data_IF_368584228995
#
_entry.id   IF_368584228995
#
_cell.length_a   1.000
_cell.length_b   1.000
_cell.length_c   1.000
_cell.angle_alpha   90.00
_cell.angle_beta   90.00
_cell.angle_gamma   90.00
#
_symmetry.space_group_name_H-M   'P 1'
#
loop_
_entity.id
_entity.type
_entity.pdbx_description
1 polymer ?
#
# COMPACT_ATOMS: atom_id res chain seq x y z
N UNK A 1 14.09 6.76 -0.10
CA UNK A 1 13.66 6.90 -1.42
C UNK A 1 14.41 8.46 -2.30
N UNK A 2 14.76 8.25 -3.51
CA UNK A 2 15.21 9.22 -4.08
C UNK A 2 14.29 9.48 -5.32
N UNK A 3 13.07 9.57 -5.21
CA UNK A 3 11.91 10.12 -6.06
C UNK A 3 11.24 10.37 -5.64
N UNK A 4 9.68 11.40 -5.86
CA UNK A 4 8.90 11.83 -5.51
C UNK A 4 7.62 11.21 -4.98
N UNK A 5 6.99 10.42 -4.26
CA UNK A 5 5.95 9.67 -3.70
C UNK A 5 4.54 10.31 -4.21
N UNK A 6 4.06 11.06 -5.07
CA UNK A 6 3.15 11.75 -5.65
C UNK A 6 2.16 10.67 -6.50
N UNK A 7 0.87 10.98 -5.94
CA UNK A 7 0.15 10.22 -6.49
C UNK A 7 -1.66 10.85 -6.46
N UNK A 8 -2.16 10.59 -7.58
CA UNK A 8 -3.82 11.48 -7.71
C UNK A 8 -4.63 10.79 -6.34
N UNK A 9 -4.92 11.81 -6.17
CA UNK A 9 -6.15 11.96 -4.59
C UNK A 9 -7.08 11.37 -5.07
N UNK A 10 -7.55 11.28 -6.37
CA UNK A 10 -9.23 10.92 -6.96
C UNK A 10 -9.03 9.96 -6.83
N UNK A 11 -8.10 9.05 -7.96
CA UNK A 11 -7.27 7.79 -8.05
C UNK A 11 -7.32 7.07 -6.81
N UNK A 12 -6.60 7.75 -5.61
CA UNK A 12 -6.02 6.95 -4.54
C UNK A 12 -7.55 6.41 -3.59
N UNK A 13 -8.56 7.63 -3.72
CA UNK A 13 -10.00 7.73 -3.28
C UNK A 13 -10.83 6.19 -3.61
N UNK A 14 -10.36 5.91 -5.16
CA UNK A 14 -11.35 5.22 -5.64
C UNK A 14 -10.67 3.98 -5.34
N UNK A 15 -9.39 3.81 -5.35
CA UNK A 15 -8.71 2.38 -5.04
C UNK A 15 -9.30 2.17 -3.44
N UNK A 16 -9.01 2.56 -2.82
CA UNK A 16 -10.05 2.59 -1.27
C UNK A 16 -11.17 2.35 -1.13
N UNK A 17 -11.91 2.74 -1.97
CA UNK A 17 -13.24 2.47 -2.15
C UNK A 17 -13.78 1.33 -2.61
N UNK A 18 -12.81 0.69 -3.73
CA UNK A 18 -12.95 -0.78 -4.38
C UNK A 18 -12.44 -1.73 -3.38
N UNK A 19 -11.19 -1.47 -2.62
CA UNK A 19 -10.86 -2.76 -1.56
C UNK A 19 -11.77 -2.99 -0.33
N UNK A 20 -12.23 -1.12 0.10
CA UNK A 20 -13.39 -1.72 0.90
C UNK A 20 -14.44 -2.46 0.76
N UNK A 21 -15.05 -2.28 -0.34
CA UNK A 21 -16.04 -3.20 -1.00
C UNK A 21 -15.71 -4.67 -1.37
N UNK A 22 -14.63 -4.96 -1.43
CA UNK A 22 -14.18 -6.35 -1.61
C UNK A 22 -13.45 -6.71 -0.59
N UNK A 23 -13.35 -6.25 0.88
CA UNK A 23 -13.44 -6.67 1.62
C UNK A 23 -14.91 -6.83 2.64
N UNK A 24 -15.68 -6.25 2.25
CA UNK A 24 -17.45 -6.13 3.15
C UNK A 24 -18.17 -7.13 2.13
N UNK A 25 -17.91 -7.77 0.98
CA UNK A 25 -18.69 -9.00 0.37
C UNK A 25 -17.80 -9.85 0.72
N UNK A 26 -16.44 -10.05 0.90
CA UNK A 26 -15.45 -11.34 1.57
C UNK A 26 -16.20 -11.68 3.07
N UNK A 27 -15.89 -10.35 3.64
CA UNK A 27 -16.50 -10.52 5.49
C UNK A 27 -17.75 -11.37 5.36
N UNK A 28 -18.94 -11.15 4.61
CA UNK A 28 -20.51 -11.03 4.36
C UNK A 28 -20.37 -12.34 3.84
N UNK A 29 -20.06 -12.69 2.96
CA UNK A 29 -19.27 -14.38 2.53
C UNK A 29 -19.03 -15.20 3.33
N UNK A 30 -17.80 -15.32 4.18
CA UNK A 30 -17.25 -15.89 4.54
C UNK A 30 -16.82 -15.47 5.92
N UNK A 31 -17.85 -15.22 7.17
CA UNK A 31 -17.38 -14.67 8.24
C UNK A 31 -16.12 -15.38 9.04
N UNK A 32 -16.01 -16.38 8.77
CA UNK A 32 -15.44 -17.46 9.81
C UNK A 32 -14.00 -17.30 9.36
N UNK A 33 -13.98 -17.15 7.61
CA UNK A 33 -12.22 -16.88 7.47
C UNK A 33 -11.68 -15.79 7.46
N UNK A 34 -12.66 -15.15 7.41
CA UNK A 34 -12.56 -13.54 7.45
C UNK A 34 -12.14 -13.50 9.35
N UNK A 35 -12.72 -13.65 10.12
CA UNK A 35 -12.18 -13.71 11.59
C UNK A 35 -10.54 -14.54 11.83
N UNK A 36 -10.15 -15.64 11.15
CA UNK A 36 -9.24 -16.14 10.81
C UNK A 36 -8.11 -15.52 10.20
N UNK A 37 -7.96 -14.88 9.54
CA UNK A 37 -7.47 -14.10 8.73
C UNK A 37 -7.12 -12.39 9.07
N UNK A 38 -8.21 -12.11 9.65
CA UNK A 38 -8.01 -10.97 10.68
C UNK A 38 -6.99 -11.25 11.73
N UNK A 39 -7.32 -12.43 12.44
CA UNK A 39 -6.45 -13.08 14.04
C UNK A 39 -4.64 -13.18 13.24
N UNK A 40 -4.68 -13.87 11.71
CA UNK A 40 -3.04 -14.27 11.14
C UNK A 40 -2.58 -12.56 10.58
N UNK A 41 -3.00 -11.97 10.14
CA UNK A 41 -3.09 -10.16 9.59
C UNK A 41 -2.14 -9.57 10.72
N UNK A 42 -2.78 -9.63 12.04
CA UNK A 42 -2.61 -8.93 13.44
C UNK A 42 -1.31 -9.33 13.81
N UNK A 43 -1.37 -10.85 13.70
CA UNK A 43 -0.07 -12.26 14.34
C UNK A 43 1.01 -10.82 13.62
N UNK A 44 1.18 -11.24 12.76
CA UNK A 44 2.02 -10.69 11.41
C UNK A 44 2.49 -9.23 11.50
N UNK A 45 1.67 -8.39 11.90
CA UNK A 45 1.77 -7.05 12.35
C UNK A 45 2.58 -7.18 13.77
N UNK A 46 2.63 -7.49 14.21
CA UNK A 46 3.26 -7.59 15.77
C UNK A 46 4.79 -6.98 15.76
N UNK A 47 4.99 -5.77 15.57
CA UNK A 47 6.17 -4.74 15.85
C UNK A 47 7.02 -5.53 16.66
N UNK A 48 8.45 -4.95 16.44
CA UNK A 48 9.48 -5.18 17.31
C UNK A 48 9.01 -5.14 18.78
N UNK A 49 8.39 -3.58 18.79
CA UNK A 49 7.90 -3.50 19.93
C UNK A 49 7.14 -4.37 21.03
N UNK A 50 5.79 -4.95 20.17
CA UNK A 50 5.23 -6.65 21.13
C UNK A 50 5.76 -7.61 20.91
N UNK A 51 7.26 -8.01 20.08
CA UNK A 51 7.87 -8.63 20.38
C UNK A 51 9.01 -8.14 21.62
N UNK A 52 9.28 -7.45 21.70
CA UNK A 52 10.05 -6.67 22.99
C UNK A 52 9.24 -7.32 24.41
N UNK A 53 7.83 -6.82 24.05
CA UNK A 53 7.05 -6.66 25.02
C UNK A 53 6.51 -8.27 25.57
N UNK A 54 6.54 -9.41 24.37
CA UNK A 54 5.97 -10.63 24.92
C UNK A 54 7.88 -11.41 25.31
N UNK A 55 8.92 -10.80 24.89
CA UNK A 55 9.76 -11.12 25.60
C UNK A 55 10.44 -10.69 26.87
N UNK A 56 9.75 -9.74 27.31
CA UNK A 56 9.93 -9.08 28.86
C UNK A 56 8.85 -9.81 29.64
N UNK A 57 7.63 -10.32 29.21
CA UNK A 57 7.00 -10.92 30.26
C UNK A 57 7.66 -12.03 30.86
N UNK A 58 8.19 -13.21 30.49
CA UNK A 58 9.24 -14.01 30.78
C UNK A 58 10.47 -13.66 31.41
N UNK A 59 10.93 -12.59 31.45
CA UNK A 59 11.83 -12.56 32.06
C UNK A 59 11.28 -11.69 33.66
N UNK A 60 10.15 -10.66 33.58
CA UNK A 60 9.68 -10.48 34.91
C UNK A 60 8.90 -11.76 36.03
N UNK A 61 8.55 -12.56 34.76
CA UNK A 61 7.90 -13.96 35.93
C UNK A 61 9.04 -14.47 36.56
N UNK A 62 10.11 -14.87 35.42
CA UNK A 62 11.28 -15.68 36.07
C UNK A 62 12.48 -14.89 37.42
N UNK A 63 12.34 -13.11 37.33
CA UNK A 63 12.41 -12.24 38.67
C UNK A 63 11.51 -12.54 39.42
N UNK A 64 10.00 -12.31 39.38
CA UNK A 64 9.46 -12.14 40.33
C UNK A 64 9.54 -13.48 41.15
N UNK A 65 9.61 -15.07 40.43
CA UNK A 65 10.11 -16.32 41.33
C UNK A 65 11.32 -16.35 42.24
N UNK A 66 12.40 -15.47 41.52
CA UNK A 66 13.45 -15.50 42.18
C UNK A 66 13.22 -14.51 43.65
N UNK A 67 12.77 -13.50 43.58
CA UNK A 67 12.89 -12.60 44.26
C UNK A 67 11.69 -13.42 45.56
N UNK A 68 10.67 -14.02 45.29
CA UNK A 68 9.92 -14.64 46.06
C UNK A 68 10.80 -15.49 46.73
N UNK A 69 11.78 -16.38 46.13
CA UNK A 69 12.54 -17.64 47.03
C UNK A 69 13.50 -16.49 47.73
N UNK A 70 13.96 -15.74 47.73
CA UNK A 70 14.81 -14.65 48.21
C UNK A 70 14.18 -14.16 49.70
N UNK A 71 12.89 -13.83 49.12
CA UNK A 71 12.15 -12.74 50.38
C UNK A 71 11.62 -14.22 51.77
N UNK A 72 11.60 -15.73 50.92
CA UNK A 72 11.50 -16.87 51.60
C UNK A 72 12.26 -17.07 52.64
N UNK A 73 13.62 -17.02 52.38
CA UNK A 73 14.67 -17.47 52.71
C UNK A 73 15.43 -16.24 53.26
N UNK A 74 14.97 -15.26 53.70
CA UNK A 74 15.38 -14.05 54.29
C UNK A 74 14.15 -14.08 55.33
N UNK A 75 13.28 -14.48 55.35
CA UNK A 75 12.04 -14.64 56.44
C UNK A 75 12.00 -15.89 57.45
N UNK A 76 13.12 -16.92 56.77
CA UNK A 76 13.68 -17.95 57.91
C UNK A 76 14.61 -17.50 58.46
N UNK A 77 15.81 -16.94 57.43
CA UNK A 77 16.74 -16.58 58.38
C UNK A 77 16.52 -15.23 59.31
N UNK A 78 15.62 -14.47 59.59
CA UNK A 78 15.01 -13.97 60.48
C UNK A 78 14.40 -14.43 61.70
N UNK A 79 13.81 -15.11 61.57
CA UNK A 79 13.07 -16.25 62.08
C UNK A 79 14.09 -16.76 63.11
N UNK A 80 15.27 -17.30 63.11
CA UNK A 80 16.17 -18.29 63.26
C UNK A 80 17.15 -17.05 63.97
N UNK A 81 17.02 -16.08 63.98
CA UNK A 81 18.30 -14.68 64.34
C UNK A 81 19.31 -14.87 63.70
N UNK A 82 19.41 -15.18 62.58
CA UNK A 82 20.76 -15.32 62.10
C UNK A 82 21.11 -13.95 60.95
N UNK A 83 20.14 -13.09 61.22
CA UNK A 83 19.84 -11.71 60.70
C UNK A 83 19.59 -10.38 61.72
N UNK A 84 20.56 -9.45 62.02
CA UNK A 84 19.57 -8.53 62.58
C UNK A 84 18.06 -7.98 61.79
N UNK A 85 17.23 -7.31 62.55
CA UNK A 85 16.28 -6.87 62.26
C UNK A 85 16.15 -5.52 61.19
N UNK A 86 16.87 -4.76 61.85
CA UNK A 86 17.30 -3.89 61.12
C UNK A 86 17.15 -3.76 59.74
N UNK A 87 18.62 -4.92 59.32
CA UNK A 87 19.05 -5.58 57.98
C UNK A 87 17.79 -6.24 57.16
N UNK A 88 16.98 -6.95 57.96
CA UNK A 88 16.05 -8.15 57.50
C UNK A 88 14.99 -6.27 56.80
N UNK A 89 14.63 -5.82 57.66
CA UNK A 89 13.32 -4.67 57.75
C UNK A 89 13.79 -3.72 56.13
N UNK A 90 15.37 -3.44 56.20
CA UNK A 90 16.16 -2.93 54.67
C UNK A 90 15.98 -3.80 53.97
N UNK A 91 16.29 -5.57 53.90
CA UNK A 91 15.78 -6.14 52.73
C UNK A 91 14.72 -6.75 52.28
N UNK A 92 13.88 -6.92 52.84
CA UNK A 92 12.73 -7.03 52.18
C UNK A 92 11.88 -6.20 51.85
N UNK A 93 12.51 -4.56 52.64
CA UNK A 93 11.68 -3.51 51.39
C UNK A 93 12.04 -3.30 50.40
N UNK A 94 13.38 -3.14 50.18
CA UNK A 94 13.61 -3.18 48.75
C UNK A 94 13.16 -4.37 47.74
N UNK A 95 13.34 -6.04 48.17
CA UNK A 95 12.60 -6.82 47.14
C UNK A 95 11.18 -6.82 47.11
N UNK A 96 10.38 -6.42 48.21
CA UNK A 96 9.31 -5.84 48.05
C UNK A 96 8.86 -4.80 47.44
N UNK A 97 9.26 -3.59 47.13
CA UNK A 97 9.27 -2.61 45.63
C UNK A 97 9.68 -3.11 44.65
N UNK A 98 10.79 -3.67 44.79
CA UNK A 98 10.66 -4.55 43.30
C UNK A 98 9.77 -5.16 42.74
N UNK A 99 9.26 -6.18 43.51
CA UNK A 99 7.75 -7.07 43.78
C UNK A 99 6.92 -6.50 43.07
N UNK A 100 6.49 -5.14 44.01
CA UNK A 100 5.12 -4.66 43.32
C UNK A 100 5.04 -3.82 42.23
N UNK A 101 6.81 -3.66 41.56
CA UNK A 101 6.82 -2.41 40.67
C UNK A 101 6.79 -3.46 39.54
N UNK A 102 7.39 -5.09 39.57
CA UNK A 102 7.33 -5.61 38.57
C UNK A 102 5.69 -6.06 38.24
N UNK A 103 5.27 -6.52 39.25
CA UNK A 103 4.06 -6.96 38.97
C UNK A 103 3.20 -5.93 38.43
N UNK A 104 3.13 -4.54 38.69
CA UNK A 104 2.70 -3.62 37.64
C UNK A 104 3.19 -3.68 36.76
N UNK A 105 4.02 -3.52 36.34
CA UNK A 105 4.75 -3.41 34.72
C UNK A 105 4.02 -5.15 33.80
N UNK A 106 4.36 -5.88 35.01
CA UNK A 106 3.92 -6.93 33.71
C UNK A 106 2.17 -7.21 33.92
N UNK A 107 1.28 -6.56 34.80
CA UNK A 107 -0.04 -6.36 34.93
C UNK A 107 -0.14 -4.89 33.27
N UNK A 108 0.38 -4.10 33.49
CA UNK A 108 0.26 -3.11 32.53
C UNK A 108 0.47 -4.00 30.87
N UNK A 109 1.60 -4.84 30.74
CA UNK A 109 2.22 -5.47 29.43
C UNK A 109 0.95 -6.63 29.06
N UNK A 110 0.57 -7.24 30.34
CA UNK A 110 -0.83 -7.78 29.32
C UNK A 110 -1.88 -7.58 29.31
N UNK A 111 -2.18 -6.19 30.17
CA UNK A 111 -3.40 -5.42 29.51
C UNK A 111 -3.05 -4.70 28.03
N UNK A 112 -2.09 -4.33 27.66
CA UNK A 112 -1.51 -3.90 26.08
C UNK A 112 -1.64 -5.03 25.32
N UNK A 113 -0.97 -6.11 25.59
CA UNK A 113 -1.50 -7.42 24.40
C UNK A 113 -2.40 -8.00 24.75
N UNK A 114 -3.58 -8.16 25.61
CA UNK A 114 -4.81 -8.64 25.68
C UNK A 114 -5.55 -7.60 24.52
N UNK A 115 -5.56 -6.07 24.81
CA UNK A 115 -5.43 -5.39 23.56
C UNK A 115 -5.22 -5.98 21.96
N UNK A 116 -4.28 -6.10 21.82
CA UNK A 116 -3.77 -6.83 20.62
C UNK A 116 -4.60 -8.09 20.41
N UNK A 117 -4.78 -8.87 21.35
CA UNK A 117 -4.97 -10.51 21.12
C UNK A 117 -6.88 -10.81 20.91
N UNK A 118 -7.53 -9.53 20.89
CA UNK A 118 -9.25 -9.69 20.84
C UNK A 118 -9.18 -8.95 19.47
N UNK A 119 -8.58 -10.42 18.54
CA UNK A 119 -8.60 -10.35 17.11
C UNK A 119 -9.91 -10.49 16.67
N UNK A 120 -10.92 -11.56 17.61
CA UNK A 120 -12.31 -12.11 17.39
C UNK A 120 -13.67 -10.31 17.53
N UNK A 121 -13.03 -9.85 18.29
CA UNK A 121 -13.90 -8.16 18.88
C UNK A 121 -13.26 -7.75 17.45
N UNK A 122 -12.56 -7.33 17.25
CA UNK A 122 -11.88 -6.48 16.02
C UNK A 122 -12.31 -6.82 14.90
N UNK A 123 -12.63 -7.79 14.57
CA UNK A 123 -12.91 -8.33 13.31
C UNK A 123 -14.44 -8.14 13.42
N UNK A 124 -15.22 -8.42 14.60
CA UNK A 124 -17.00 -8.01 14.74
C UNK A 124 -17.06 -6.37 14.47
N UNK A 125 -16.10 -5.55 15.18
CA UNK A 125 -16.17 -4.34 14.88
C UNK A 125 -15.79 -4.10 13.79
N UNK A 126 -15.51 -4.33 13.00
CA UNK A 126 -15.06 -4.20 11.46
C UNK A 126 -15.98 -4.68 10.66
N UNK A 127 -17.02 -5.52 10.82
CA UNK A 127 -18.22 -5.60 9.97
C UNK A 127 -19.55 -4.70 10.58
N UNK A 128 -19.35 -4.52 12.14
CA UNK A 128 -20.48 -3.26 12.62
C UNK A 128 -20.42 -2.36 11.18
N UNK A 129 -18.94 -1.79 11.61
CA UNK A 129 -18.07 -0.25 10.78
C UNK A 129 -18.79 -0.78 9.30
N UNK A 130 -18.66 -1.88 8.54
CA UNK A 130 -19.22 -1.91 7.17
C UNK A 130 -20.41 -2.07 7.15
N UNK A 131 -21.22 -2.73 8.08
CA UNK A 131 -22.48 -2.60 8.09
C UNK A 131 -23.03 -1.36 8.36
N UNK A 132 -22.53 -0.43 9.00
CA UNK A 132 -23.02 1.08 9.09
C UNK A 132 -22.84 2.06 7.93
N UNK A 133 -22.00 1.66 7.03
CA UNK A 133 -21.38 2.17 5.93
C UNK A 133 -21.57 1.82 4.60
N UNK A 134 -23.37 1.47 4.65
CA UNK A 134 -23.41 0.52 3.51
C UNK A 134 -23.33 1.14 2.37
N UNK A 135 -22.73 0.75 1.50
CA UNK A 135 -22.20 1.37 0.01
C UNK A 135 -21.52 3.00 0.16
N UNK A 136 -19.64 2.33 0.10
CA UNK A 136 -18.47 3.38 0.27
C UNK A 136 -18.98 4.17 -1.22
N UNK A 137 -19.91 4.80 -1.50
CA UNK A 137 -20.02 5.58 -2.40
C UNK A 137 -19.43 7.00 -2.18
N UNK A 138 -19.66 7.53 -0.99
CA UNK A 138 -19.09 8.92 -0.02
C UNK A 138 -18.15 8.57 0.69
N UNK A 139 -17.01 8.30 0.08
CA UNK A 139 -15.72 8.19 1.56
C UNK A 139 -15.58 9.81 2.00
N UNK A 140 -16.08 10.11 2.88
CA UNK A 140 -15.86 11.33 3.92
C UNK A 140 -14.44 10.72 4.93
N UNK A 141 -13.59 12.05 4.64
CA UNK A 141 -12.85 11.69 5.80
C UNK A 141 -12.40 11.32 7.16
N UNK A 142 -13.63 11.59 7.81
CA UNK A 142 -14.46 10.82 8.91
C UNK A 142 -14.67 9.26 8.78
N UNK A 143 -14.88 8.76 7.72
CA UNK A 143 -15.43 7.38 7.35
C UNK A 143 -14.10 6.76 7.09
N UNK A 144 -12.85 7.63 6.30
CA UNK A 144 -11.28 6.85 6.34
C UNK A 144 -10.68 7.00 7.71
N UNK A 145 -10.61 8.09 8.66
CA UNK A 145 -9.63 7.67 9.70
C UNK A 145 -10.72 6.70 10.76
N UNK A 146 -11.59 6.36 10.58
CA UNK A 146 -12.06 5.40 11.33
C UNK A 146 -12.05 3.86 10.49
N UNK A 147 -11.65 4.00 9.43
CA UNK A 147 -11.39 2.61 8.78
C UNK A 147 -9.91 2.08 8.54
N UNK A 148 -9.02 3.33 8.08
CA UNK A 148 -7.65 3.11 8.11
C UNK A 148 -6.54 3.64 8.73
N UNK A 149 -5.60 3.26 9.31
CA UNK A 149 -4.72 3.31 10.33
C UNK A 149 -3.24 4.35 9.28
N UNK A 150 -3.01 3.76 8.22
CA UNK A 150 -2.42 4.54 7.71
C UNK A 150 -2.50 4.31 5.73
N UNK A 151 -1.77 4.99 5.02
CA UNK A 151 -1.17 4.73 3.81
C UNK A 151 -0.09 4.40 3.55
N UNK A 152 0.44 3.57 2.96
CA UNK A 152 2.35 3.49 2.75
C UNK A 152 2.02 3.42 0.88
N UNK A 153 2.43 4.34 0.53
CA UNK A 153 2.70 4.59 -0.74
C UNK A 153 4.32 4.86 -1.21
N UNK A 154 4.28 3.75 -2.77
CA UNK A 154 5.86 3.21 -2.53
C UNK A 154 6.57 3.74 -3.62
N UNK A 155 7.44 3.89 -4.25
CA UNK A 155 7.78 4.67 -5.37
C UNK A 155 7.55 3.65 -6.70
N UNK A 156 7.44 4.25 -7.81
CA UNK A 156 7.20 3.83 -9.07
C UNK A 156 8.16 3.79 -9.53
N UNK A 157 7.61 2.30 -10.55
CA UNK A 157 8.39 1.24 -11.28
C UNK A 157 9.24 1.94 -12.10
N UNK A 158 9.02 3.30 -13.04
CA UNK A 158 9.37 4.03 -13.69
C UNK A 158 9.14 5.56 -13.44
N UNK A 159 10.66 6.19 -13.75
CA UNK A 159 10.82 7.46 -13.05
C UNK A 159 10.42 8.38 -14.42
N UNK A 160 9.90 9.25 -14.09
CA UNK A 160 9.39 10.34 -15.05
C UNK A 160 8.66 9.81 -15.74
N UNK A 161 8.07 8.44 -15.92
CA UNK A 161 6.83 7.80 -16.44
C UNK A 161 5.53 8.86 -16.18
N UNK A 162 4.78 9.47 -17.18
CA UNK A 162 3.26 9.67 -16.94
C UNK A 162 2.44 8.81 -16.64
N UNK A 163 3.12 7.70 -17.34
CA UNK A 163 1.92 6.24 -17.00
C UNK A 163 2.92 5.75 -16.26
N UNK A 164 2.38 5.29 -14.91
CA UNK A 164 3.51 3.98 -14.33
C UNK A 164 3.01 3.38 -12.99
N UNK A 165 3.05 2.04 -13.12
CA UNK A 165 2.34 1.78 -12.02
C UNK A 165 2.96 1.86 -10.64
N UNK A 166 2.23 2.17 -9.36
CA UNK A 166 2.59 2.22 -8.56
C UNK A 166 2.14 1.50 -7.10
N UNK A 167 2.75 0.72 -6.39
CA UNK A 167 2.02 -0.09 -5.25
C UNK A 167 2.05 0.86 -4.15
N UNK A 168 0.57 0.94 -3.50
CA UNK A 168 0.39 1.24 -2.14
C UNK A 168 -0.30 -0.17 -1.28
N UNK A 169 -0.09 0.21 -0.11
CA UNK A 169 -0.08 -0.88 1.06
C UNK A 169 -1.13 0.32 1.92
N UNK A 170 -2.29 -0.62 2.45
CA UNK A 170 -3.39 0.16 2.96
C UNK A 170 -3.39 -0.83 4.79
N UNK A 171 -3.28 0.14 5.57
CA UNK A 171 -3.49 -0.75 6.72
C UNK A 171 -4.78 -0.40 7.25
N UNK A 172 -5.79 -0.90 8.07
CA UNK A 172 -6.50 -0.52 8.43
C UNK A 172 -6.80 -1.09 10.04
N UNK A 173 -7.21 -0.07 11.05
CA UNK A 173 -7.39 -0.01 12.04
C UNK A 173 -7.46 -1.66 12.86
N UNK A 174 -8.97 -1.69 12.60
CA UNK A 174 -9.25 -3.07 13.11
C UNK A 174 -8.45 -4.06 12.52
N UNK A 175 -8.16 -4.70 11.03
CA UNK A 175 -7.69 -5.62 10.29
C UNK A 175 -6.32 -5.95 10.47
N UNK A 176 -5.68 -4.55 10.54
CA UNK A 176 -4.14 -4.43 9.71
C UNK A 176 -3.93 -4.34 8.14
N UNK A 177 -2.96 -5.02 7.89
CA UNK A 177 -2.66 -4.91 5.96
C UNK A 177 -3.64 -5.93 5.70
N UNK A 178 -4.39 -6.09 5.15
CA UNK A 178 -5.70 -7.05 4.54
C UNK A 178 -4.68 -7.58 3.33
N UNK A 179 -4.49 -8.60 3.64
CA UNK A 179 -3.93 -9.24 2.96
C UNK A 179 -4.43 -10.35 2.49
N UNK A 180 -5.47 -10.64 1.33
CA UNK A 180 -6.36 -12.23 0.83
C UNK A 180 -6.23 -12.29 0.02
N UNK A 181 -6.44 -13.79 -0.49
CA UNK A 181 -6.40 -14.15 -2.10
C UNK A 181 -7.31 -13.32 -2.70
N UNK A 182 -8.62 -12.71 -2.09
CA UNK A 182 -9.58 -12.20 -3.14
C UNK A 182 -8.67 -10.83 -3.29
N UNK A 183 -8.25 -10.32 -2.31
CA UNK A 183 -7.32 -8.67 -2.67
C UNK A 183 -5.84 -9.24 -3.27
N UNK A 184 -4.94 -10.16 -3.76
CA UNK A 184 -3.87 -10.67 -3.77
C UNK A 184 -4.53 -10.56 -5.72
N UNK A 185 -5.87 -11.27 -6.36
CA UNK A 185 -6.54 -10.69 -7.12
C UNK A 185 -7.06 -9.36 -7.27
N UNK A 186 -6.36 -8.40 -6.75
CA UNK A 186 -6.68 -6.93 -6.58
C UNK A 186 -5.39 -6.39 -6.87
N UNK A 187 -4.29 -7.16 -6.39
CA UNK A 187 -2.79 -6.80 -7.04
C UNK A 187 -2.91 -7.26 -8.66
N UNK A 188 -2.74 -6.54 -9.59
CA UNK A 188 -2.67 -6.84 -10.91
C UNK A 188 -2.02 -8.01 -11.21
N UNK A 189 -2.22 -8.99 -11.43
CA UNK A 189 -1.60 -10.13 -12.07
C UNK A 189 -0.37 -9.71 -12.81
N UNK A 190 1.20 -10.53 -12.62
CA UNK A 190 1.67 -10.07 -13.57
C UNK A 190 1.64 -10.14 -14.74
N UNK A 191 0.76 -10.64 -15.53
CA UNK A 191 0.11 -10.66 -16.68
C UNK A 191 -0.91 -9.62 -17.28
N UNK A 192 -1.94 -9.16 -16.09
CA UNK A 192 -1.99 -7.36 -16.33
C UNK A 192 -1.63 -6.41 -16.18
N UNK A 193 -0.21 -6.70 -15.45
CA UNK A 193 0.79 -5.78 -15.22
C UNK A 193 1.70 -5.52 -16.81
N UNK A 194 1.44 -6.53 -17.44
CA UNK A 194 2.38 -7.08 -18.69
C UNK A 194 1.50 -6.34 -19.64
N UNK A 195 0.07 -6.66 -19.53
CA UNK A 195 -0.80 -5.98 -20.71
C UNK A 195 -1.59 -4.22 -20.48
N UNK A 196 -1.12 -3.79 -18.98
CA UNK A 196 -1.01 -2.27 -19.00
C UNK A 196 -0.02 -1.09 -19.26
N UNK A 197 1.14 -2.33 -19.33
CA UNK A 197 2.49 -1.48 -19.73
C UNK A 197 2.37 -1.79 -21.51
N UNK A 198 1.68 -2.57 -22.30
CA UNK A 198 1.67 -2.62 -23.57
C UNK A 198 0.42 -1.98 -24.20
N UNK A 199 -0.32 -1.80 -23.49
CA UNK A 199 -1.76 -0.63 -23.53
C UNK A 199 -1.32 0.95 -23.09
N UNK A 200 -0.29 1.18 -22.05
CA UNK A 200 0.61 2.12 -22.32
C UNK A 200 0.96 2.77 -23.34
N UNK A 201 2.41 2.07 -24.07
CA UNK A 201 3.15 2.05 -24.72
C UNK A 201 2.36 1.84 -25.94
N UNK A 202 1.34 1.57 -26.22
CA UNK A 202 0.30 1.56 -27.26
C UNK A 202 0.04 2.64 -27.55
N UNK A 203 -0.44 3.51 -26.42
CA UNK A 203 -1.32 4.73 -26.47
C UNK A 203 -0.14 5.73 -26.62
N UNK A 204 0.71 5.49 -25.90
CA UNK A 204 2.23 6.41 -26.18
C UNK A 204 2.37 6.29 -27.80
N UNK A 205 2.54 4.92 -28.22
CA UNK A 205 2.36 5.27 -30.30
C UNK A 205 1.52 5.85 -30.75
N UNK A 206 0.38 5.68 -30.78
CA UNK A 206 -0.90 5.74 -30.82
C UNK A 206 -0.94 7.45 -30.72
N UNK A 207 -0.53 8.11 -29.52
CA UNK A 207 -0.38 9.75 -29.66
C UNK A 207 0.71 10.43 -30.68
N UNK A 208 1.97 9.40 -30.53
CA UNK A 208 3.15 9.92 -31.45
C UNK A 208 2.38 9.69 -32.78
N UNK A 209 1.60 8.94 -33.49
CA UNK A 209 0.89 8.55 -34.87
C UNK A 209 -0.03 9.98 -35.12
N UNK A 210 -0.68 9.96 -34.27
CA UNK A 210 -1.80 10.95 -33.94
C UNK A 210 -1.19 12.09 -34.34
N UNK A 211 -0.18 12.59 -33.50
CA UNK A 211 0.95 13.92 -33.75
C UNK A 211 1.53 14.17 -35.57
N UNK A 212 2.00 12.77 -35.73
CA UNK A 212 2.85 12.60 -37.08
C UNK A 212 1.84 13.12 -38.19
N UNK A 213 0.60 12.26 -37.97
CA UNK A 213 -0.88 12.77 -38.90
C UNK A 213 -1.07 13.75 -39.02
N UNK A 214 -1.17 14.74 -38.16
CA UNK A 214 -1.74 15.73 -37.65
C UNK A 214 -0.55 16.96 -38.23
N UNK A 215 0.54 16.64 -37.98
CA UNK A 215 2.19 17.56 -38.40
C UNK A 215 1.89 17.50 -40.15
N UNK A 216 1.82 16.20 -40.58
CA UNK A 216 1.80 15.55 -42.28
C UNK A 216 0.44 16.41 -42.78
N UNK A 217 -0.17 16.80 -41.94
CA UNK A 217 -1.70 17.37 -42.50
C UNK A 217 -1.56 18.91 -42.85
N UNK A 218 -1.04 19.08 -41.83
CA UNK A 218 -0.88 20.93 -41.61
C UNK A 218 0.64 21.20 -42.45
N UNK A 219 1.56 20.07 -42.68
CA UNK A 219 2.62 20.14 -43.47
C UNK A 219 2.20 20.42 -45.33
N UNK A 220 1.20 19.06 -45.28
CA UNK A 220 0.79 19.46 -46.83
C UNK A 220 -0.18 20.28 -47.37
N UNK A 221 -0.76 20.96 -46.06
CA UNK A 221 -1.52 22.35 -46.44
C UNK A 221 -1.10 23.35 -46.32
N UNK A 222 0.08 23.62 -45.70
CA UNK A 222 0.96 24.89 -45.80
C UNK A 222 1.79 24.78 -47.44
N UNK A 223 2.08 23.55 -47.54
CA UNK A 223 3.02 23.64 -48.95
C UNK A 223 1.80 23.31 -50.03
N UNK A 224 0.38 23.06 -50.11
CA UNK A 224 -0.23 23.06 -51.36
C UNK A 224 -0.29 23.85 -52.75
N UNK A 225 -0.07 25.16 -52.51
CA UNK A 225 0.11 26.23 -53.39
C UNK A 225 1.62 25.93 -54.38
N UNK A 226 3.05 25.53 -53.37
CA UNK A 226 4.00 25.27 -53.93
C UNK A 226 4.04 23.88 -54.54
N UNK A 227 3.13 23.14 -54.08
CA UNK A 227 3.12 21.89 -54.82
C UNK A 227 1.93 22.22 -55.92
N UNK A 228 1.14 22.63 -56.08
CA UNK A 228 0.25 23.38 -57.11
C UNK A 228 0.84 23.86 -58.17
N UNK A 229 1.75 24.71 -57.62
CA UNK A 229 3.12 25.54 -58.59
C UNK A 229 4.12 24.38 -59.35
N UNK A 230 4.89 23.74 -58.67
CA UNK A 230 5.53 23.09 -59.38
C UNK A 230 4.56 21.82 -60.21
N UNK A 231 3.49 21.33 -60.17
CA UNK A 231 3.01 20.67 -61.20
C UNK A 231 2.45 21.08 -62.26
N UNK A 232 2.24 22.95 -61.80
CA UNK A 232 1.76 23.19 -63.18
C UNK A 232 3.25 23.41 -64.14
N UNK A 233 4.59 23.77 -63.48
CA UNK A 233 5.68 23.93 -63.95
C UNK A 233 5.44 22.84 -64.89
N UNK A 234 5.79 21.50 -64.20
CA UNK A 234 6.29 20.42 -64.64
C UNK A 234 5.07 19.23 -65.90
N UNK A 235 3.59 20.45 -65.69
CA UNK A 235 2.63 20.05 -66.76
C UNK A 235 3.18 21.14 -68.24
N UNK A 236 3.54 22.45 -67.61
CA UNK A 236 4.07 23.15 -68.88
C UNK A 236 5.50 22.60 -70.00
N UNK A 237 6.38 22.03 -68.76
CA UNK A 237 7.38 21.29 -69.49
C UNK A 237 7.05 19.88 -70.16
N UNK A 238 6.20 19.70 -69.75
CA UNK A 238 6.19 17.94 -70.21
C UNK A 238 5.24 18.28 -71.31
N UNK A 239 4.62 19.50 -71.66
CA UNK A 239 3.39 19.79 -72.80
C UNK A 239 4.88 20.51 -74.34
N UNK A 240 5.54 21.07 -73.25
CA UNK A 240 6.54 21.60 -74.41
C UNK A 240 7.72 20.53 -74.44
N UNK A 241 7.99 19.55 -74.43
CA UNK A 241 8.60 18.36 -74.68
C UNK A 241 7.76 17.21 -75.53
N UNK A 242 7.09 17.39 -75.42
CA UNK A 242 5.70 16.20 -75.87
C UNK A 242 5.63 17.27 -77.97
N UNK A 243 5.37 18.76 -77.35
CA UNK A 243 5.21 19.88 -79.06
C UNK A 243 6.33 19.61 -79.28
N UNK A 244 7.90 19.86 -78.56
CA UNK A 244 8.84 19.89 -79.90
C UNK A 244 9.51 18.18 -80.11
N UNK A 245 8.57 17.37 -79.34
CA UNK A 245 9.02 15.68 -80.19
C UNK A 245 8.01 15.51 -81.73
N UNK A 246 6.96 16.21 -81.43
CA UNK A 246 5.89 16.60 -82.38
C UNK A 246 6.70 17.09 -83.48
N UNK A 247 6.73 18.19 -83.30
CA UNK A 247 7.79 19.31 -84.74
C UNK A 247 8.83 18.55 -85.13
N UNK A 248 9.72 18.15 -84.19
CA UNK A 248 11.01 16.93 -84.71
C UNK A 248 10.56 16.23 -85.59
N UNK A 249 9.32 15.13 -85.33
CA UNK A 249 8.62 14.27 -86.35
C UNK A 249 8.16 14.73 -87.59
N UNK A 250 8.01 15.53 -87.83
CA UNK A 250 7.90 16.11 -88.80
C UNK A 250 8.62 16.01 -90.01
N UNK A 251 8.40 15.39 -91.32
CA UNK A 251 9.09 15.40 -92.36
C UNK A 251 9.46 16.72 -93.00
N UNK A 252 10.98 17.07 -92.63
CA UNK A 252 10.97 17.71 -93.95
C UNK A 252 11.01 17.47 -95.32
N UNK A 253 10.46 18.35 -95.70
CA UNK A 253 10.33 18.30 -97.68
C UNK A 253 11.68 19.17 -98.47
#
# INVERSE_FOLDING_TARGET
>A
CHSPHIMDADLLMQTIAEVLKKIEDYSISNRAEFEALVKKNLAMQQTDQTKKQQKRIPQITTRLEQIDKVLNKLYEDNALGTIPQDRYEQMSQKYSEEYYALKAELATLQEQLSAYENAGGRAQKFLKLTERHAAFTELTPAILNEFISRIEVHERDQKRARYAIQHISIYFNYIGKFENEVTQLAEPTEQEIRQMREEIEEAKKEKSRAYHRQYSREYRARNLEQQREYDRMKAREYRARRKAQAAAAQPTQ
#
